data_IF_448085283480
#
_entry.id   IF_448085283480
#
_cell.length_a   1.000
_cell.length_b   1.000
_cell.length_c   1.000
_cell.angle_alpha   90.00
_cell.angle_beta   90.00
_cell.angle_gamma   90.00
#
_symmetry.space_group_name_H-M   'P 1'
#
loop_
_entity.id
_entity.type
_entity.pdbx_description
1 polymer ?
#
# COMPACT_ATOMS: atom_id res chain seq x y z
N UNK A 1 -59.84 24.17 29.14
CA UNK A 1 -59.82 24.50 28.21
C UNK A 1 -58.94 25.45 27.84
N UNK A 2 -58.65 26.55 28.43
CA UNK A 2 -57.61 27.88 28.05
C UNK A 2 -55.98 26.97 27.60
N UNK A 3 -55.74 26.12 28.39
CA UNK A 3 -54.40 25.44 28.94
C UNK A 3 -54.07 24.44 27.21
N UNK A 4 -55.10 23.95 27.04
CA UNK A 4 -55.10 22.77 25.60
C UNK A 4 -54.94 23.50 24.32
N UNK A 5 -56.00 24.97 24.55
CA UNK A 5 -55.44 25.91 23.19
C UNK A 5 -53.93 26.92 23.41
N UNK A 6 -53.40 26.84 24.49
CA UNK A 6 -51.87 27.10 24.37
C UNK A 6 -51.00 26.43 23.74
N UNK A 7 -51.31 25.00 24.17
CA UNK A 7 -50.39 23.68 23.47
C UNK A 7 -50.81 23.56 22.13
N UNK A 8 -51.96 23.79 21.51
CA UNK A 8 -52.10 23.59 20.19
C UNK A 8 -51.67 24.93 19.98
N UNK A 9 -51.77 25.76 20.36
CA UNK A 9 -51.14 27.14 19.25
C UNK A 9 -49.35 26.94 19.08
N UNK A 10 -49.21 26.64 20.57
CA UNK A 10 -47.35 26.48 20.27
C UNK A 10 -46.97 25.47 19.82
N UNK A 11 -47.70 24.57 19.09
CA UNK A 11 -47.22 23.58 18.39
C UNK A 11 -47.62 23.62 17.01
N UNK A 12 -49.26 24.62 16.85
CA UNK A 12 -49.23 24.88 15.31
C UNK A 12 -47.82 26.05 14.96
N UNK A 13 -47.52 26.88 15.85
CA UNK A 13 -46.25 27.99 15.74
C UNK A 13 -44.76 27.21 15.26
N UNK A 14 -44.74 26.02 15.87
CA UNK A 14 -43.48 24.73 15.98
C UNK A 14 -43.75 24.19 14.53
N UNK A 15 -45.18 23.97 14.07
CA UNK A 15 -44.94 23.52 12.84
C UNK A 15 -44.74 24.16 11.62
N UNK A 16 -45.55 25.18 11.91
CA UNK A 16 -45.37 26.21 10.55
C UNK A 16 -43.71 27.23 10.30
N UNK A 17 -43.38 26.89 11.74
CA UNK A 17 -41.61 27.24 11.86
C UNK A 17 -41.03 25.99 10.82
N UNK A 18 -41.18 24.72 11.24
CA UNK A 18 -40.34 23.38 10.61
C UNK A 18 -40.67 23.77 8.63
N UNK A 19 -42.24 24.00 8.33
CA UNK A 19 -42.54 24.21 7.10
C UNK A 19 -41.77 25.08 6.49
N UNK A 20 -41.37 26.17 7.14
CA UNK A 20 -40.87 27.32 6.17
C UNK A 20 -39.62 27.65 6.78
N UNK A 21 -38.26 26.46 6.92
CA UNK A 21 -37.78 26.07 7.36
C UNK A 21 -37.19 24.66 6.43
N UNK A 22 -38.56 23.72 6.01
CA UNK A 22 -38.19 22.74 4.92
C UNK A 22 -38.19 23.54 3.44
N UNK A 23 -39.12 24.53 2.87
CA UNK A 23 -39.60 25.16 1.29
C UNK A 23 -38.12 25.72 1.48
N UNK A 24 -37.51 26.90 2.84
CA UNK A 24 -35.94 27.18 2.48
C UNK A 24 -35.09 26.49 2.26
N UNK A 25 -35.15 25.25 2.79
CA UNK A 25 -34.32 23.96 2.78
C UNK A 25 -33.85 23.72 1.24
N UNK A 26 -35.68 23.24 0.78
CA UNK A 26 -35.67 23.19 -0.63
C UNK A 26 -35.21 23.81 -0.98
N UNK A 27 -35.55 25.00 -1.60
CA UNK A 27 -34.41 25.87 -2.35
C UNK A 27 -33.28 26.17 -2.51
N UNK A 28 -32.71 25.77 -1.00
CA UNK A 28 -31.00 26.15 -1.38
C UNK A 28 -30.86 24.63 -1.64
N UNK A 29 -31.60 23.26 -1.73
CA UNK A 29 -30.93 22.28 -2.34
C UNK A 29 -31.44 22.21 -3.79
N UNK A 30 -32.80 22.83 -4.14
CA UNK A 30 -32.70 22.62 -5.88
C UNK A 30 -32.00 23.55 -6.52
N UNK A 31 -31.55 24.77 -5.74
CA UNK A 31 -29.87 25.68 -6.48
C UNK A 31 -28.69 24.97 -6.62
N UNK A 32 -28.07 24.44 -4.99
CA UNK A 32 -27.10 24.26 -4.78
C UNK A 32 -26.37 22.67 -4.36
N UNK A 33 -27.93 21.80 -4.76
CA UNK A 33 -27.67 20.16 -4.93
C UNK A 33 -26.30 19.35 -5.46
N UNK A 34 -25.63 20.38 -6.59
CA UNK A 34 -24.17 19.65 -6.53
C UNK A 34 -23.16 19.51 -6.10
N UNK A 35 -23.25 21.23 -5.41
CA UNK A 35 -22.40 21.74 -4.54
C UNK A 35 -22.21 20.85 -3.39
N UNK A 36 -23.44 20.88 -2.68
CA UNK A 36 -23.72 19.99 -1.55
C UNK A 36 -23.32 18.44 -1.41
N UNK A 37 -23.62 17.92 -2.83
CA UNK A 37 -23.56 16.61 -2.97
C UNK A 37 -21.98 16.33 -3.12
N UNK A 38 -21.05 16.96 -3.85
CA UNK A 38 -19.60 17.34 -4.10
C UNK A 38 -18.99 17.39 -2.53
N UNK A 39 -19.72 18.63 -2.07
CA UNK A 39 -19.36 19.06 -0.61
C UNK A 39 -19.30 17.20 0.63
N UNK A 40 -19.95 17.07 0.69
CA UNK A 40 -20.25 16.10 1.81
C UNK A 40 -19.58 14.82 0.94
N UNK A 41 -19.36 14.30 -0.24
CA UNK A 41 -18.21 13.00 -0.79
C UNK A 41 -17.38 13.45 -0.09
N UNK A 42 -16.28 14.66 -0.45
CA UNK A 42 -15.16 15.25 -0.14
C UNK A 42 -15.28 15.02 1.07
N UNK A 43 -16.05 15.39 2.41
CA UNK A 43 -15.77 15.09 3.56
C UNK A 43 -16.24 13.68 3.87
N UNK A 44 -16.61 12.52 3.76
CA UNK A 44 -17.19 11.29 3.57
C UNK A 44 -15.48 10.84 3.26
N UNK A 45 -15.07 11.43 2.11
CA UNK A 45 -13.71 10.83 1.57
C UNK A 45 -12.49 10.61 2.84
N UNK A 46 -12.35 11.51 3.81
CA UNK A 46 -11.59 11.71 5.07
C UNK A 46 -11.34 10.58 6.16
N UNK A 47 -13.22 9.68 5.94
CA UNK A 47 -13.25 8.70 6.63
C UNK A 47 -13.20 7.12 6.37
N UNK A 48 -13.06 7.04 4.84
CA UNK A 48 -12.93 5.89 4.19
C UNK A 48 -11.19 5.90 3.86
N UNK A 49 -11.29 4.53 3.46
CA UNK A 49 -9.72 4.05 2.51
C UNK A 49 -8.90 4.89 1.81
N UNK A 50 -8.29 5.67 1.56
CA UNK A 50 -7.45 6.07 0.71
C UNK A 50 -6.55 5.01 -0.28
N UNK A 51 -5.41 4.30 0.37
CA UNK A 51 -4.73 3.14 -0.26
C UNK A 51 -5.22 1.95 0.25
N UNK A 52 -5.00 0.87 -0.19
CA UNK A 52 -4.98 -0.21 0.44
C UNK A 52 -3.91 -1.32 0.59
N UNK A 53 -3.33 -1.67 1.55
CA UNK A 53 -2.26 -2.16 1.96
C UNK A 53 -2.87 -3.75 1.69
N UNK A 54 -2.17 -4.37 0.98
CA UNK A 54 -2.45 -5.87 1.02
C UNK A 54 -2.33 -6.46 2.24
N UNK A 55 -1.37 -6.52 2.79
CA UNK A 55 -1.03 -7.19 3.90
C UNK A 55 -1.50 -6.26 5.31
N UNK A 56 -0.84 -5.74 5.21
CA UNK A 56 -0.40 -4.18 6.25
C UNK A 56 -1.65 -3.75 6.60
N UNK A 57 -1.88 -2.47 7.72
CA UNK A 57 -3.50 -2.03 8.21
C UNK A 57 -3.26 -0.65 7.20
N UNK A 58 -4.53 -0.66 6.77
CA UNK A 58 -4.59 0.34 5.95
C UNK A 58 -4.51 2.08 6.29
N UNK A 59 -4.41 2.66 5.52
CA UNK A 59 -3.97 4.53 5.57
C UNK A 59 -5.03 5.26 5.84
N UNK A 60 -5.69 5.70 6.29
CA UNK A 60 -6.16 7.02 6.54
C UNK A 60 -6.26 8.19 6.23
N UNK A 61 -6.24 8.50 4.48
CA UNK A 61 -5.55 9.74 4.52
C UNK A 61 -3.86 9.55 3.85
N UNK A 62 -3.89 9.69 2.76
CA UNK A 62 -2.55 10.38 2.54
C UNK A 62 -1.55 11.19 3.04
N UNK A 63 -0.49 10.82 3.83
CA UNK A 63 0.39 12.24 4.42
C UNK A 63 1.17 12.78 3.16
N UNK A 64 0.89 14.64 3.71
CA UNK A 64 1.62 15.66 2.71
C UNK A 64 2.98 15.05 2.89
N UNK A 65 3.82 14.86 1.57
CA UNK A 65 5.28 15.25 1.26
C UNK A 65 6.57 16.19 2.00
N UNK A 66 5.64 17.14 2.76
CA UNK A 66 6.87 18.06 3.22
C UNK A 66 7.29 17.89 4.80
N UNK A 67 7.15 16.89 5.23
CA UNK A 67 7.61 15.84 6.30
C UNK A 67 8.31 14.71 6.05
N UNK A 68 9.57 15.23 5.32
CA UNK A 68 10.57 13.89 5.12
C UNK A 68 10.40 12.66 6.70
N UNK A 69 10.83 11.62 6.49
CA UNK A 69 11.45 10.60 7.27
C UNK A 69 10.49 10.39 8.88
N UNK A 70 9.31 9.79 9.14
CA UNK A 70 9.01 10.07 10.13
C UNK A 70 8.27 8.71 10.52
N UNK A 71 8.57 7.31 10.79
CA UNK A 71 7.89 6.31 11.04
C UNK A 71 7.08 5.90 10.72
N UNK A 72 6.09 5.01 9.61
CA UNK A 72 4.70 4.77 9.93
C UNK A 72 4.18 4.21 10.97
N UNK A 73 3.25 5.34 11.68
CA UNK A 73 2.85 5.14 13.03
C UNK A 73 0.96 5.14 12.45
N UNK A 74 0.54 4.27 13.02
CA UNK A 74 -0.72 4.84 12.24
C UNK A 74 -1.44 5.41 13.43
N UNK A 75 -1.82 6.54 12.67
CA UNK A 75 -2.65 7.96 13.47
C UNK A 75 -3.22 9.40 12.32
N UNK A 76 -4.44 9.34 12.76
CA UNK A 76 -5.05 10.49 11.74
C UNK A 76 -4.28 11.31 11.50
N UNK A 77 -3.26 11.83 10.24
CA UNK A 77 -2.84 12.37 10.08
C UNK A 77 -3.47 13.82 9.68
N UNK A 78 -3.53 15.12 10.79
CA UNK A 78 -4.14 16.52 10.70
C UNK A 78 -3.32 17.15 9.43
N UNK A 79 -1.80 16.54 8.87
CA UNK A 79 -1.88 16.81 7.32
C UNK A 79 -1.82 15.75 6.55
N UNK A 80 -2.80 14.95 6.45
CA UNK A 80 -3.93 14.71 5.30
C UNK A 80 -3.89 15.08 4.28
N UNK A 81 -3.77 14.54 2.86
CA UNK A 81 -4.30 15.35 1.11
C UNK A 81 -5.45 15.58 1.86
N UNK A 82 -6.50 14.63 2.07
CA UNK A 82 -7.98 14.79 2.39
C UNK A 82 -8.14 16.17 3.36
N UNK A 83 -7.81 15.81 4.86
CA UNK A 83 -7.82 16.75 5.62
C UNK A 83 -7.36 18.05 5.00
N UNK A 84 -6.55 18.85 4.14
CA UNK A 84 -6.39 19.59 3.72
C UNK A 84 -6.89 20.38 2.34
N UNK A 85 -7.88 18.92 1.92
CA UNK A 85 -9.11 19.16 0.70
C UNK A 85 -9.46 19.63 1.57
N UNK A 86 -10.53 19.10 2.75
CA UNK A 86 -11.37 19.70 3.41
C UNK A 86 -11.17 21.11 3.99
N UNK A 87 -10.08 21.83 4.35
CA UNK A 87 -9.44 23.19 4.17
C UNK A 87 -9.78 24.04 3.26
N UNK A 88 -9.74 23.29 2.48
CA UNK A 88 -9.78 24.18 0.94
C UNK A 88 -10.87 24.17 0.31
N UNK A 89 -11.59 23.74 0.85
CA UNK A 89 -13.15 23.40 0.70
C UNK A 89 -14.29 24.29 1.44
N UNK A 90 -13.93 24.14 3.27
CA UNK A 90 -14.19 24.81 4.00
C UNK A 90 -14.08 26.55 3.75
N UNK A 91 -13.01 27.06 3.58
CA UNK A 91 -12.30 28.13 2.69
C UNK A 91 -13.23 28.58 1.45
N UNK A 92 -13.29 28.10 0.37
CA UNK A 92 -14.28 28.04 -0.81
C UNK A 92 -15.18 28.28 -0.21
N UNK A 93 -16.23 27.72 0.72
CA UNK A 93 -17.61 27.42 1.47
C UNK A 93 -17.86 29.22 1.45
N UNK A 94 -16.88 29.36 2.73
CA UNK A 94 -17.20 30.73 3.28
C UNK A 94 -16.60 32.02 2.42
N UNK A 95 -16.01 31.94 1.30
CA UNK A 95 -15.93 32.86 0.27
C UNK A 95 -17.21 32.57 -0.57
N UNK A 96 -18.01 31.82 -0.62
CA UNK A 96 -19.35 31.90 -2.12
C UNK A 96 -20.02 33.11 -1.55
N UNK A 97 -19.66 34.00 -0.63
CA UNK A 97 -20.37 35.32 0.25
C UNK A 97 -19.45 36.56 -0.62
N UNK A 98 -18.44 35.91 -1.30
CA UNK A 98 -17.50 37.36 -1.38
C UNK A 98 -17.15 37.37 -3.05
N UNK A 99 -16.83 36.66 -3.30
CA UNK A 99 -16.31 36.08 -5.05
C UNK A 99 -16.76 34.57 -5.67
N UNK A 100 -17.82 34.88 -6.63
CA UNK A 100 -17.68 33.45 -7.76
C UNK A 100 -16.30 32.58 -8.22
N UNK A 101 -14.93 33.68 -8.54
CA UNK A 101 -13.64 33.01 -8.86
C UNK A 101 -12.90 32.53 -7.70
N UNK A 102 -13.72 32.32 -6.73
CA UNK A 102 -12.02 31.85 -5.45
C UNK A 102 -13.40 30.54 -5.31
N UNK A 103 -14.15 30.36 -5.93
CA UNK A 103 -14.71 29.18 -6.22
C UNK A 103 -14.22 27.82 -7.17
N UNK A 104 -14.02 28.57 -8.12
CA UNK A 104 -13.27 27.85 -9.21
C UNK A 104 -11.98 27.68 -8.91
N UNK A 105 -11.25 28.56 -8.15
CA UNK A 105 -10.19 28.06 -7.78
C UNK A 105 -9.76 27.06 -6.49
N UNK A 106 -10.47 27.23 -5.91
CA UNK A 106 -10.60 26.14 -4.99
C UNK A 106 -11.34 24.49 -5.53
N UNK A 107 -12.21 25.02 -6.41
CA UNK A 107 -12.59 23.54 -7.41
C UNK A 107 -11.09 23.03 -8.15
N UNK A 108 -10.54 23.61 -8.66
CA UNK A 108 -9.21 23.59 -9.18
C UNK A 108 -7.74 23.28 -8.37
N UNK A 109 -7.63 23.57 -6.82
CA UNK A 109 -7.00 23.12 -5.85
C UNK A 109 -7.42 21.31 -5.92
N UNK A 110 -8.35 21.26 -5.26
CA UNK A 110 -8.87 20.09 -5.23
C UNK A 110 -8.65 19.24 -6.31
N UNK A 111 -9.02 19.20 -7.60
CA UNK A 111 -8.86 18.86 -8.76
C UNK A 111 -7.15 18.21 -8.62
N UNK A 112 -6.50 19.35 -9.05
CA UNK A 112 -4.60 19.23 -8.24
C UNK A 112 -4.47 18.77 -7.49
N UNK A 113 -5.28 18.00 -6.29
CA UNK A 113 -5.07 17.77 -4.92
C UNK A 113 -5.14 15.64 -5.42
N UNK A 114 -6.24 15.58 -6.51
CA UNK A 114 -6.95 14.66 -6.97
C UNK A 114 -5.67 13.85 -7.64
N UNK A 115 -4.95 14.59 -8.82
CA UNK A 115 -4.27 13.74 -9.74
C UNK A 115 -2.95 13.57 -9.17
N UNK A 116 -2.47 14.67 -8.18
CA UNK A 116 -1.56 14.50 -7.44
C UNK A 116 -0.93 13.41 -6.93
N UNK A 117 -2.19 12.75 -5.79
CA UNK A 117 -2.17 11.52 -5.16
C UNK A 117 -1.42 10.09 -6.08
N UNK A 118 -2.43 9.90 -6.88
CA UNK A 118 -1.76 8.98 -7.90
C UNK A 118 -0.10 8.99 -8.37
N UNK A 119 0.49 10.31 -8.87
CA UNK A 119 1.50 10.53 -8.80
C UNK A 119 2.61 10.58 -7.98
N UNK A 120 2.31 10.74 -7.29
CA UNK A 120 3.41 11.04 -5.85
C UNK A 120 3.19 9.22 -5.40
N UNK A 121 2.05 8.51 -5.19
CA UNK A 121 2.84 7.33 -5.31
C UNK A 121 3.65 6.55 -6.03
N UNK A 122 3.41 6.84 -7.05
CA UNK A 122 4.34 6.13 -8.19
C UNK A 122 5.53 6.65 -8.61
N UNK A 123 5.73 8.31 -8.63
CA UNK A 123 7.05 9.00 -8.50
C UNK A 123 7.94 9.41 -7.60
N UNK A 124 7.40 9.82 -6.43
CA UNK A 124 7.89 10.64 -5.44
C UNK A 124 8.22 9.78 -4.01
N UNK A 125 7.17 8.72 -4.27
CA UNK A 125 7.46 7.35 -2.81
C UNK A 125 7.63 6.22 -3.45
N UNK A 126 9.25 5.83 -4.07
CA UNK A 126 8.93 4.94 -4.90
C UNK A 126 8.91 3.49 -4.33
N UNK A 127 9.50 3.99 -2.58
CA UNK A 127 9.86 3.21 -1.57
C UNK A 127 8.11 2.35 -0.83
N UNK A 128 7.12 3.46 -0.61
CA UNK A 128 5.95 3.13 -0.61
C UNK A 128 5.38 2.36 -1.75
N UNK A 129 5.44 2.63 -3.11
CA UNK A 129 5.18 1.99 -4.23
C UNK A 129 5.76 0.23 -4.44
N UNK A 130 6.83 0.30 -4.04
CA UNK A 130 7.43 -1.17 -3.88
C UNK A 130 7.07 -1.69 -2.69
N UNK A 131 6.62 -1.33 -1.45
CA UNK A 131 6.09 -2.06 -0.33
C UNK A 131 4.64 -2.35 -0.37
N UNK A 132 3.79 -1.56 -1.55
CA UNK A 132 2.65 -2.15 -1.55
C UNK A 132 2.95 -3.30 -2.55
N UNK A 133 3.46 -3.32 -3.79
CA UNK A 133 3.77 -4.60 -4.74
C UNK A 133 4.21 -5.37 -3.87
N UNK A 134 5.60 -5.18 -2.85
CA UNK A 134 6.29 -6.51 -2.06
C UNK A 134 5.50 -7.19 -1.08
N UNK A 135 4.02 -6.47 -0.47
CA UNK A 135 2.74 -6.80 -0.36
C UNK A 135 1.85 -7.56 -0.54
N UNK A 136 2.00 -7.72 -1.87
CA UNK A 136 1.02 -8.05 -3.12
C UNK A 136 1.78 -9.72 -3.47
N UNK A 137 2.80 -9.77 -3.47
CA UNK A 137 3.61 -10.66 -4.29
C UNK A 137 4.09 -11.69 -2.56
N UNK A 138 4.30 -11.41 -1.62
CA UNK A 138 4.20 -11.56 -0.14
C UNK A 138 2.64 -12.34 0.22
N UNK A 139 1.44 -12.13 -0.74
CA UNK A 139 0.56 -12.60 -0.66
C UNK A 139 0.59 -14.29 -1.06
N UNK A 140 1.16 -14.05 -2.67
CA UNK A 140 1.65 -15.11 -3.46
C UNK A 140 2.21 -16.32 -2.14
N UNK A 141 3.43 -15.44 -1.66
CA UNK A 141 4.37 -16.69 -0.79
C UNK A 141 3.96 -17.39 -0.18
N UNK A 142 2.89 -16.61 0.78
CA UNK A 142 1.87 -16.87 2.37
C UNK A 142 1.00 -17.94 1.60
N UNK A 143 0.07 -17.89 0.51
CA UNK A 143 -0.35 -19.08 0.10
C UNK A 143 0.39 -20.08 -1.04
N UNK A 144 0.76 -20.13 -1.22
CA UNK A 144 2.10 -21.53 -1.63
C UNK A 144 2.89 -21.92 -0.49
N UNK A 145 2.64 -21.21 0.50
CA UNK A 145 3.20 -22.21 1.86
C UNK A 145 2.04 -22.70 2.08
N UNK A 146 1.16 -21.77 2.58
CA UNK A 146 -0.44 -22.74 3.42
C UNK A 146 -0.82 -23.55 2.85
N UNK A 147 -0.93 -23.65 1.24
CA UNK A 147 -1.46 -24.63 0.52
C UNK A 147 -0.48 -26.18 0.87
N UNK A 148 0.94 -26.17 1.02
CA UNK A 148 1.79 -27.26 1.01
C UNK A 148 1.78 -27.44 2.66
N UNK A 149 1.80 -27.04 3.49
CA UNK A 149 2.14 -26.90 5.12
C UNK A 149 1.52 -26.52 6.05
N UNK A 150 0.28 -26.29 5.27
CA UNK A 150 -0.83 -25.07 6.71
C UNK A 150 -1.92 -26.94 6.07
N UNK A 151 -2.51 -26.73 7.71
CA UNK A 151 -3.80 -28.11 7.26
C UNK A 151 -5.07 -27.32 5.82
N UNK A 152 -5.17 -28.15 5.24
CA UNK A 152 -5.63 -28.04 3.82
C UNK A 152 -6.99 -27.35 3.88
N UNK A 153 -7.13 -25.84 3.80
CA UNK A 153 -8.19 -24.81 3.48
C UNK A 153 -8.30 -24.72 2.11
N UNK A 154 -9.15 -25.62 1.73
CA UNK A 154 -9.12 -25.65 -0.28
C UNK A 154 -9.88 -24.43 -0.71
N UNK A 155 -10.06 -23.30 -0.36
CA UNK A 155 -10.80 -22.03 -0.59
C UNK A 155 -10.99 -21.48 -1.68
N UNK A 156 -11.94 -20.41 -2.00
CA UNK A 156 -12.05 -20.31 -3.24
C UNK A 156 -10.58 -19.46 -3.91
N UNK A 157 -10.54 -19.72 -4.77
CA UNK A 157 -9.44 -19.14 -5.97
C UNK A 157 -9.23 -17.84 -5.68
N UNK A 158 -8.75 -17.23 -4.73
CA UNK A 158 -8.85 -16.30 -4.57
C UNK A 158 -7.87 -15.09 -5.87
N UNK A 159 -8.26 -14.76 -6.36
CA UNK A 159 -7.45 -13.87 -7.59
C UNK A 159 -6.07 -13.69 -6.95
N UNK A 160 -5.30 -14.56 -8.07
CA UNK A 160 -3.93 -14.06 -7.96
C UNK A 160 -3.81 -12.31 -8.32
N UNK A 161 -2.86 -11.90 -8.14
CA UNK A 161 -2.89 -10.72 -8.26
C UNK A 161 -2.36 -10.08 -9.53
N UNK A 162 -3.09 -9.80 -10.77
CA UNK A 162 -2.37 -9.17 -11.87
C UNK A 162 -0.58 -8.59 -11.45
N UNK A 163 -0.21 -9.39 -12.30
CA UNK A 163 1.60 -8.82 -12.06
C UNK A 163 1.92 -7.66 -12.77
N UNK A 164 2.08 -6.86 -11.88
CA UNK A 164 1.92 -5.26 -11.96
C UNK A 164 3.61 -5.14 -13.06
N UNK A 165 3.43 -4.44 -14.21
CA UNK A 165 4.77 -3.54 -14.84
C UNK A 165 4.59 -2.80 -14.17
N UNK A 166 6.31 -3.23 -13.37
CA UNK A 166 6.92 -1.87 -13.20
C UNK A 166 7.78 -1.25 -13.57
N UNK A 167 8.78 -1.67 -14.75
CA UNK A 167 9.93 -0.98 -15.27
C UNK A 167 9.48 -0.03 -16.66
N UNK A 168 8.35 0.57 -16.33
CA UNK A 168 7.91 1.78 -17.23
C UNK A 168 6.86 2.78 -16.30
N UNK A 169 7.05 3.93 -16.85
CA UNK A 169 6.92 5.14 -15.52
C UNK A 169 5.02 4.52 -15.67
N UNK A 170 4.39 4.41 -16.74
CA UNK A 170 3.09 4.30 -17.29
C UNK A 170 2.47 3.01 -16.32
N UNK A 171 3.19 1.76 -16.37
CA UNK A 171 3.09 0.59 -15.29
C UNK A 171 3.24 0.64 -14.00
N UNK A 172 3.90 1.88 -13.56
CA UNK A 172 4.31 2.10 -12.15
C UNK A 172 3.25 3.21 -12.12
N UNK A 173 2.38 4.48 -12.54
CA UNK A 173 1.03 4.89 -12.77
C UNK A 173 0.04 4.00 -12.67
N UNK A 174 -0.30 3.20 -13.45
CA UNK A 174 -1.34 1.98 -13.06
C UNK A 174 -1.05 1.28 -11.99
N UNK A 175 -0.09 0.82 -11.48
CA UNK A 175 -0.08 0.30 -10.47
C UNK A 175 -0.24 0.52 -9.10
N UNK A 176 0.21 2.55 -9.10
CA UNK A 176 -0.65 2.95 -7.65
C UNK A 176 -1.36 3.19 -7.76
N UNK A 177 -2.28 3.37 -9.18
CA UNK A 177 -3.75 3.71 -9.09
C UNK A 177 -4.31 2.14 -8.66
N UNK A 178 -4.11 1.32 -8.53
CA UNK A 178 -4.49 0.11 -8.68
C UNK A 178 -4.49 -0.53 -6.93
N UNK A 179 -3.97 0.08 -6.04
CA UNK A 179 -3.66 0.47 -4.88
C UNK A 179 -4.86 1.51 -4.03
N UNK A 180 -5.36 2.42 -5.25
CA UNK A 180 -6.45 3.44 -4.56
C UNK A 180 -8.14 2.63 -4.30
N UNK A 181 -8.51 3.46 -3.23
CA UNK A 181 -9.87 2.80 -2.51
C UNK A 181 -10.91 3.82 -2.80
N UNK A 182 -11.95 3.40 -2.35
CA UNK A 182 -13.47 4.24 -2.09
C UNK A 182 -13.27 5.76 -1.65
N UNK A 183 -12.47 6.05 -1.16
CA UNK A 183 -12.15 7.38 -0.30
C UNK A 183 -11.28 8.13 -1.13
N UNK A 184 -10.70 8.02 -2.37
CA UNK A 184 -9.56 8.43 -3.62
C UNK A 184 -10.96 8.86 -4.45
N UNK A 185 -11.55 7.64 -5.11
CA UNK A 185 -12.70 8.14 -5.71
C UNK A 185 -14.23 8.98 -5.25
N UNK A 186 -14.25 9.12 -3.90
CA UNK A 186 -15.17 9.98 -3.53
C UNK A 186 -14.64 11.34 -3.42
N UNK A 187 -13.16 11.59 -3.30
CA UNK A 187 -12.54 12.57 -3.15
C UNK A 187 -12.45 13.01 -4.68
N UNK A 188 -12.28 12.62 -6.10
CA UNK A 188 -12.22 12.93 -7.19
C UNK A 188 -13.82 12.91 -8.01
N UNK A 189 -14.34 12.10 -7.40
CA UNK A 189 -15.94 12.59 -8.32
C UNK A 189 -16.44 13.74 -7.33
N UNK A 190 -16.37 14.30 -5.76
CA UNK A 190 -16.49 15.55 -5.23
C UNK A 190 -16.15 16.61 -5.79
N UNK A 191 -14.91 16.81 -5.99
CA UNK A 191 -13.98 17.27 -6.45
C UNK A 191 -14.66 18.12 -8.30
N UNK A 192 -15.00 17.21 -8.92
CA UNK A 192 -15.52 17.05 -10.34
C UNK A 192 -16.95 18.25 -9.57
N UNK A 193 -17.50 17.54 -9.44
CA UNK A 193 -19.18 17.63 -9.32
C UNK A 193 -18.69 19.58 -9.00
N UNK A 194 -18.06 19.85 -7.93
CA UNK A 194 -17.54 21.18 -7.11
C UNK A 194 -17.26 22.17 -8.44
N UNK A 195 -16.61 21.35 -9.18
CA UNK A 195 -15.83 21.99 -10.58
C UNK A 195 -16.30 22.24 -11.80
N UNK A 196 -17.79 21.22 -12.11
CA UNK A 196 -18.66 21.56 -12.83
C UNK A 196 -19.54 22.65 -12.29
N UNK A 197 -20.33 22.64 -10.89
CA UNK A 197 -20.52 23.58 -10.22
C UNK A 197 -20.26 24.94 -10.39
N UNK A 198 -18.78 25.03 -10.06
CA UNK A 198 -18.27 26.18 -9.97
C UNK A 198 -17.91 26.92 -11.70
N UNK A 199 -17.85 26.02 -12.43
CA UNK A 199 -18.25 26.97 -14.25
C UNK A 199 -19.06 27.16 -14.76
N UNK A 200 -20.32 26.37 -14.36
CA UNK A 200 -21.43 26.90 -14.69
C UNK A 200 -21.95 28.19 -14.12
N UNK A 201 -21.17 28.77 -13.36
CA UNK A 201 -21.92 30.25 -12.22
C UNK A 201 -21.02 31.19 -12.81
N UNK A 202 -19.57 31.06 -13.62
CA UNK A 202 -18.49 31.65 -13.96
C UNK A 202 -19.77 33.15 -14.88
N UNK A 203 -19.62 34.42 -14.77
CA UNK A 203 -19.72 35.26 -15.39
C UNK A 203 -18.62 35.26 -16.51
N UNK A 204 -19.27 35.89 -17.90
CA UNK A 204 -18.55 36.67 -18.65
C UNK A 204 -17.52 35.47 -19.43
N UNK A 205 -17.01 35.86 -20.56
CA UNK A 205 -16.35 35.03 -21.14
C UNK A 205 -14.78 33.86 -20.04
N UNK A 206 -16.28 32.85 -20.73
CA UNK A 206 -15.64 31.68 -19.48
C UNK A 206 -14.37 30.77 -19.86
N UNK A 207 -13.99 30.84 -21.17
CA UNK A 207 -13.23 30.02 -22.08
C UNK A 207 -11.51 30.70 -20.96
N UNK A 208 -10.95 31.72 -21.19
CA UNK A 208 -9.81 32.09 -20.19
C UNK A 208 -9.54 31.98 -18.59
N UNK A 209 -10.13 31.69 -18.49
CA UNK A 209 -10.76 31.46 -16.74
C UNK A 209 -10.64 30.08 -16.48
N UNK A 210 -11.55 29.49 -16.96
CA UNK A 210 -11.75 27.70 -17.23
C UNK A 210 -10.43 27.30 -17.82
N UNK A 211 -9.31 27.45 -18.90
CA UNK A 211 -8.21 27.32 -19.01
C UNK A 211 -7.12 27.63 -18.40
N UNK A 212 -6.76 28.72 -18.12
CA UNK A 212 -5.99 28.96 -16.86
C UNK A 212 -5.93 28.39 -15.39
N UNK A 213 -7.60 27.46 -14.96
CA UNK A 213 -7.56 26.58 -14.23
C UNK A 213 -7.19 25.34 -14.53
N UNK A 214 -7.38 24.79 -15.45
CA UNK A 214 -6.76 23.41 -16.07
C UNK A 214 -5.52 23.45 -16.15
N UNK A 215 -4.19 24.89 -16.33
CA UNK A 215 -3.18 24.97 -16.04
C UNK A 215 -2.91 24.38 -14.52
N UNK A 216 -3.27 24.61 -14.04
CA UNK A 216 -3.07 24.18 -11.82
C UNK A 216 -2.57 22.36 -12.14
N UNK A 217 -4.25 21.61 -12.52
CA UNK A 217 -3.86 20.48 -12.37
C UNK A 217 -2.68 19.69 -13.21
N UNK A 218 -2.64 20.48 -14.85
CA UNK A 218 -1.72 19.84 -15.68
C UNK A 218 -0.30 20.30 -15.12
N UNK A 219 -0.12 21.63 -14.91
CA UNK A 219 1.30 22.14 -14.29
C UNK A 219 1.87 21.36 -13.57
N UNK A 220 1.51 20.85 -12.21
CA UNK A 220 1.27 20.04 -11.60
C UNK A 220 1.95 18.31 -11.93
N UNK A 221 0.69 17.59 -12.57
CA UNK A 221 1.23 16.92 -13.76
C UNK A 221 2.53 16.76 -14.23
N UNK A 222 2.90 17.73 -15.13
CA UNK A 222 4.10 17.53 -15.68
C UNK A 222 5.20 17.82 -14.75
N UNK A 223 5.27 18.19 -14.01
CA UNK A 223 6.38 18.51 -12.70
C UNK A 223 6.28 17.03 -11.97
N UNK A 224 5.72 16.54 -11.85
CA UNK A 224 5.33 15.18 -11.06
C UNK A 224 5.99 14.08 -11.56
N UNK A 225 5.88 14.56 -13.38
CA UNK A 225 6.20 13.35 -14.48
C UNK A 225 7.08 13.14 -14.89
N UNK A 226 8.18 14.85 -15.13
CA UNK A 226 9.36 14.93 -15.91
C UNK A 226 10.53 13.98 -15.02
N UNK A 227 10.47 14.25 -14.30
CA UNK A 227 11.97 13.43 -13.34
C UNK A 227 11.86 11.77 -13.94
N UNK A 228 10.37 11.19 -13.54
CA UNK A 228 11.01 9.77 -14.40
C UNK A 228 10.65 9.53 -15.53
N UNK A 229 10.19 10.92 -16.49
CA UNK A 229 10.25 10.45 -18.12
C UNK A 229 11.96 10.49 -18.44
N UNK A 230 12.85 11.61 -17.50
CA UNK A 230 13.91 11.68 -17.70
C UNK A 230 14.82 10.38 -17.67
N UNK A 231 14.53 9.92 -16.41
CA UNK A 231 15.24 8.71 -15.18
C UNK A 231 14.90 7.74 -16.71
N UNK A 232 13.72 7.73 -17.07
CA UNK A 232 13.08 6.53 -17.93
C UNK A 232 14.34 6.46 -19.55
N UNK A 233 14.43 7.72 -19.65
CA UNK A 233 14.90 8.20 -21.17
C UNK A 233 16.27 7.45 -20.90
N UNK A 234 17.12 7.98 -19.64
CA UNK A 234 18.75 7.80 -19.42
C UNK A 234 18.57 5.95 -19.23
N UNK A 235 17.62 5.40 -18.47
CA UNK A 235 17.68 3.96 -18.54
C UNK A 235 17.72 3.08 -19.88
N UNK A 236 17.09 3.38 -20.96
CA UNK A 236 16.74 3.12 -22.02
C UNK A 236 17.58 3.20 -23.05
N UNK A 237 18.43 4.60 -22.56
CA UNK A 237 20.16 4.65 -23.48
C UNK A 237 21.15 4.01 -22.71
N UNK A 238 21.36 3.69 -21.52
CA UNK A 238 21.92 2.53 -21.13
C UNK A 238 22.01 1.16 -21.22
N UNK A 239 20.96 0.90 -21.53
CA UNK A 239 20.25 -0.50 -21.95
C UNK A 239 20.95 -0.71 -23.35
N UNK A 240 20.53 0.86 -24.22
CA UNK A 240 21.50 0.63 -25.51
C UNK A 240 22.63 1.07 -25.45
N UNK A 241 23.70 1.42 -24.65
CA UNK A 241 24.73 1.36 -24.66
C UNK A 241 25.52 -0.30 -24.21
N UNK A 242 24.73 -0.74 -23.14
CA UNK A 242 25.35 -1.79 -23.14
C UNK A 242 24.97 -3.29 -23.81
N UNK A 243 23.98 -3.03 -25.05
CA UNK A 243 23.87 -3.83 -25.72
C UNK A 243 25.18 -3.51 -27.20
N UNK A 244 25.37 -1.93 -26.70
CA UNK A 244 26.64 -1.65 -28.00
C UNK A 244 27.79 -2.21 -27.24
N UNK A 245 27.81 -2.71 -25.97
CA UNK A 245 29.23 -2.75 -25.76
C UNK A 245 29.82 -1.73 -24.81
N UNK A 246 29.49 -0.75 -25.06
CA UNK A 246 30.12 0.46 -24.30
C UNK A 246 29.43 0.80 -22.94
N UNK A 247 30.35 -0.28 -22.24
CA UNK A 247 30.36 -0.21 -20.70
C UNK A 247 30.49 0.91 -19.53
N UNK A 248 31.12 1.94 -20.16
CA UNK A 248 31.80 3.24 -19.06
C UNK A 248 30.42 4.41 -19.12
N UNK A 249 29.89 4.36 -20.94
CA UNK A 249 28.49 4.63 -20.65
C UNK A 249 27.73 4.10 -20.05
N UNK A 250 27.08 2.89 -20.36
CA UNK A 250 26.18 2.16 -19.49
C UNK A 250 26.19 2.79 -18.23
N UNK A 251 27.12 2.37 -17.57
CA UNK A 251 27.37 2.57 -16.44
C UNK A 251 27.03 4.14 -16.15
N UNK A 252 27.30 4.96 -16.55
CA UNK A 252 27.51 6.73 -16.66
C UNK A 252 25.79 6.61 -16.61
N UNK A 253 25.06 6.15 -17.74
CA UNK A 253 23.74 6.67 -17.99
C UNK A 253 22.85 5.79 -16.84
N UNK A 254 23.30 4.80 -16.19
CA UNK A 254 22.65 3.90 -15.70
C UNK A 254 22.53 4.95 -13.97
N UNK A 255 23.57 5.71 -13.44
CA UNK A 255 23.66 6.28 -12.39
C UNK A 255 22.67 7.63 -12.64
N UNK A 256 22.82 8.06 -14.12
CA UNK A 256 22.10 9.60 -14.25
C UNK A 256 20.29 9.23 -14.01
N UNK A 257 20.22 7.65 -14.30
CA UNK A 257 18.71 7.34 -14.19
C UNK A 257 18.30 7.34 -13.17
N UNK A 258 19.19 6.41 -12.05
CA UNK A 258 18.97 6.38 -10.77
C UNK A 258 19.17 7.95 -9.98
N UNK A 259 19.84 9.00 -10.24
CA UNK A 259 19.82 10.62 -9.72
C UNK A 259 17.83 10.76 -10.44
N UNK A 260 18.12 10.68 -11.43
CA UNK A 260 16.60 11.07 -11.94
C UNK A 260 15.35 10.63 -11.19
N UNK A 261 15.38 9.46 -11.05
CA UNK A 261 14.11 8.23 -10.69
C UNK A 261 14.84 7.52 -9.60
N UNK A 262 14.51 7.83 -8.40
CA UNK A 262 14.56 6.98 -7.25
C UNK A 262 14.03 5.37 -7.47
N UNK A 263 13.09 5.08 -8.12
CA UNK A 263 12.72 3.68 -8.09
C UNK A 263 14.00 3.02 -8.52
N UNK A 264 14.77 3.67 -9.96
CA UNK A 264 16.10 2.61 -10.22
C UNK A 264 17.16 2.45 -8.96
N UNK A 265 17.02 3.53 -8.07
CA UNK A 265 18.07 3.65 -7.26
C UNK A 265 17.95 2.54 -6.30
N UNK A 266 16.18 1.99 -6.02
CA UNK A 266 16.22 1.39 -5.16
C UNK A 266 15.73 -0.37 -5.41
N UNK A 267 16.33 -0.33 -7.04
CA UNK A 267 16.30 -2.18 -7.19
C UNK A 267 17.50 -2.50 -7.66
N UNK A 268 17.34 -3.36 -6.68
CA UNK A 268 18.63 -4.40 -6.80
C UNK A 268 19.35 -4.26 -8.21
N UNK A 269 18.64 -5.37 -8.99
CA UNK A 269 18.64 -5.98 -10.51
C UNK A 269 19.76 -4.51 -10.97
N UNK A 270 19.41 -3.50 -11.26
CA UNK A 270 20.20 -2.24 -11.54
C UNK A 270 22.13 -2.03 -10.81
N UNK A 271 21.62 -2.56 -9.77
CA UNK A 271 23.22 -1.93 -9.18
C UNK A 271 23.65 -3.51 -9.98
N UNK A 272 23.19 -5.01 -10.16
CA UNK A 272 23.25 -5.75 -10.40
C UNK A 272 24.06 -5.83 -11.61
N UNK A 273 23.43 -5.07 -12.74
CA UNK A 273 23.81 -4.88 -13.90
C UNK A 273 25.04 -4.09 -14.07
N UNK A 274 25.46 -3.22 -12.94
CA UNK A 274 26.41 -1.66 -12.83
C UNK A 274 27.42 -2.81 -12.50
N UNK A 275 27.37 -4.11 -11.63
CA UNK A 275 28.36 -4.90 -11.17
C UNK A 275 29.08 -5.77 -12.47
N UNK A 276 28.39 -6.14 -13.08
CA UNK A 276 28.27 -6.53 -14.34
C UNK A 276 29.20 -6.24 -15.58
N UNK A 277 28.80 -4.91 -15.76
CA UNK A 277 29.61 -3.79 -16.72
C UNK A 277 30.58 -3.47 -15.73
N UNK A 278 30.91 -3.26 -14.95
CA UNK A 278 32.19 -3.14 -14.21
C UNK A 278 33.10 -4.28 -14.19
N UNK A 279 32.93 -5.35 -14.21
CA UNK A 279 33.42 -6.45 -14.50
C UNK A 279 34.05 -6.69 -16.00
N UNK A 280 33.22 -6.70 -16.86
CA UNK A 280 33.72 -6.79 -18.43
C UNK A 280 34.41 -5.34 -18.32
N UNK A 281 34.42 -4.05 -17.94
CA UNK A 281 35.11 -2.80 -18.55
C UNK A 281 36.80 -3.12 -17.82
N UNK A 282 36.90 -3.97 -16.56
CA UNK A 282 38.39 -4.53 -15.78
C UNK A 282 38.28 -3.34 -14.86
N UNK A 283 36.88 -2.76 -14.36
CA UNK A 283 37.13 -1.99 -13.41
C UNK A 283 37.35 -2.20 -11.93
N UNK A 284 37.44 -1.14 -11.00
CA UNK A 284 37.49 -1.67 -9.95
C UNK A 284 37.80 -2.67 -8.65
N UNK A 285 38.51 -3.39 -8.44
CA UNK A 285 38.01 -4.91 -7.62
C UNK A 285 37.51 -4.14 -6.14
N UNK A 286 36.48 -5.54 -5.90
CA UNK A 286 35.93 -4.95 -4.80
C UNK A 286 34.74 -3.88 -4.73
N UNK A 287 34.01 -3.36 -5.68
CA UNK A 287 32.57 -2.45 -5.47
C UNK A 287 31.55 -3.10 -4.98
N UNK A 288 30.72 -2.21 -4.30
CA UNK A 288 29.69 -2.87 -3.45
C UNK A 288 28.80 -3.32 -4.56
N UNK A 289 28.59 -3.03 -6.13
CA UNK A 289 27.76 -3.19 -7.15
C UNK A 289 28.08 -4.79 -7.76
N UNK A 290 29.16 -5.02 -7.77
CA UNK A 290 29.94 -6.17 -7.90
C UNK A 290 29.47 -7.38 -6.60
N UNK A 291 29.53 -6.56 -5.14
CA UNK A 291 29.08 -7.85 -4.18
C UNK A 291 27.65 -8.20 -4.28
N UNK A 292 26.95 -6.84 -4.81
CA UNK A 292 25.32 -7.29 -4.89
C UNK A 292 24.93 -8.41 -6.36
N UNK A 293 25.68 -7.95 -7.80
CA UNK A 293 25.75 -9.01 -8.19
C UNK A 293 25.96 -10.87 -8.02
N UNK A 294 27.22 -10.90 -7.33
CA UNK A 294 27.53 -12.81 -6.52
C UNK A 294 26.77 -12.66 -5.53
N UNK A 295 25.66 -11.93 -4.97
CA UNK A 295 25.26 -12.18 -4.01
C UNK A 295 24.00 -12.73 -4.80
N UNK A 296 22.93 -11.51 -5.91
CA UNK A 296 22.24 -12.79 -7.01
C UNK A 296 22.71 -14.06 -7.17
N UNK A 297 23.63 -14.10 -7.82
CA UNK A 297 24.13 -15.62 -8.72
C UNK A 297 24.50 -16.38 -7.68
N UNK A 298 24.51 -15.86 -6.30
CA UNK A 298 24.87 -17.46 -5.05
C UNK A 298 23.05 -17.83 -4.94
N UNK A 299 22.02 -16.48 -4.61
CA UNK A 299 20.61 -17.08 -4.55
C UNK A 299 19.96 -17.44 -5.68
N UNK A 300 20.38 -17.31 -7.34
CA UNK A 300 20.38 -18.34 -8.01
C UNK A 300 20.16 -19.40 -7.93
N UNK A 301 22.16 -19.75 -7.39
CA UNK A 301 22.42 -21.12 -7.55
C UNK A 301 21.71 -21.80 -5.65
N UNK A 302 21.06 -21.16 -5.39
CA UNK A 302 20.43 -21.14 -3.72
C UNK A 302 21.80 -21.68 -2.66
N UNK A 303 22.45 -20.99 -2.97
CA UNK A 303 23.72 -20.97 -1.97
C UNK A 303 23.29 -19.73 -1.03
N UNK A 304 22.39 -20.12 -0.63
CA UNK A 304 21.92 -18.51 0.66
C UNK A 304 22.86 -18.13 1.22
N UNK A 305 23.32 -19.13 2.14
CA UNK A 305 24.40 -18.23 3.15
C UNK A 305 26.03 -17.41 2.45
N UNK A 306 26.15 -17.63 1.41
CA UNK A 306 27.06 -16.90 0.68
C UNK A 306 26.26 -15.97 0.06
N UNK A 307 24.91 -15.90 -0.18
CA UNK A 307 24.61 -14.59 -1.05
C UNK A 307 24.07 -13.75 0.16
N UNK A 308 23.94 -14.43 0.76
CA UNK A 308 23.68 -13.37 2.59
C UNK A 308 25.01 -12.54 2.88
N UNK A 309 26.10 -12.93 2.83
CA UNK A 309 27.52 -12.88 3.08
C UNK A 309 27.51 -11.69 1.96
N UNK A 310 27.82 -11.62 0.81
CA UNK A 310 27.99 -10.84 -0.19
C UNK A 310 26.75 -9.61 -0.28
N UNK A 311 25.65 -9.87 0.09
CA UNK A 311 24.59 -8.82 -0.02
C UNK A 311 25.61 -7.57 1.56
N UNK A 312 25.87 -8.55 2.50
CA UNK A 312 26.02 -7.48 3.92
C UNK A 312 27.40 -7.03 3.64
N UNK A 313 28.17 -7.55 2.79
CA UNK A 313 29.55 -6.89 2.26
C UNK A 313 29.21 -5.43 1.21
N UNK A 314 28.66 -5.79 0.66
CA UNK A 314 27.32 -4.55 -0.47
C UNK A 314 26.94 -3.45 0.68
N UNK A 315 26.24 -4.22 2.12
CA UNK A 315 25.84 -2.86 2.52
C UNK A 315 26.81 -2.07 2.88
N UNK A 316 27.87 -2.35 2.85
CA UNK A 316 29.33 -1.83 4.20
C UNK A 316 29.32 -0.27 2.85
N UNK A 317 28.80 -0.11 1.57
CA UNK A 317 29.22 0.39 0.84
C UNK A 317 28.07 1.51 1.00
N UNK A 318 27.65 1.69 1.63
CA UNK A 318 26.42 3.09 2.28
C UNK A 318 25.45 3.59 1.13
N UNK A 319 24.86 4.67 1.45
CA UNK A 319 23.57 4.97 0.48
C UNK A 319 22.49 4.04 0.43
N UNK A 320 22.09 4.75 -1.28
CA UNK A 320 20.82 3.81 -1.50
C UNK A 320 21.58 2.43 -1.72
N UNK A 321 22.49 1.92 -2.01
CA UNK A 321 22.50 0.88 -2.39
C UNK A 321 22.45 -0.57 -1.02
N UNK A 322 23.43 0.21 -0.16
CA UNK A 322 23.55 -0.45 0.98
C UNK A 322 21.89 -0.62 1.84
N UNK A 323 20.97 0.08 1.82
CA UNK A 323 19.30 0.14 1.71
C UNK A 323 18.57 -1.51 1.64
N UNK A 324 18.90 -1.11 0.07
CA UNK A 324 18.71 -2.39 -0.98
C UNK A 324 19.23 -3.47 -0.90
N UNK A 325 20.98 -3.63 -0.29
CA UNK A 325 21.46 -4.53 -0.25
C UNK A 325 21.14 -5.26 1.74
N UNK A 326 20.25 -4.79 2.09
CA UNK A 326 20.14 -4.96 3.66
C UNK A 326 19.03 -6.05 3.78
N UNK A 327 17.87 -5.21 2.63
CA UNK A 327 16.35 -5.40 2.44
C UNK A 327 16.96 -6.66 1.45
N UNK A 328 17.86 -6.63 0.48
CA UNK A 328 17.49 -8.36 -0.25
C UNK A 328 18.31 -9.25 0.61
N UNK A 329 19.23 -8.93 1.73
CA UNK A 329 19.59 -9.90 2.64
C UNK A 329 18.66 -10.37 3.68
N UNK A 330 17.49 -9.73 4.16
CA UNK A 330 17.00 -9.99 5.15
C UNK A 330 15.59 -11.17 4.12
N UNK A 331 15.86 -10.22 3.32
CA UNK A 331 14.41 -11.43 2.32
C UNK A 331 15.40 -13.06 1.62
N UNK A 332 16.35 -12.83 1.19
CA UNK A 332 17.79 -14.14 1.51
C UNK A 332 17.73 -15.09 2.63
N UNK A 333 17.89 -14.57 3.46
CA UNK A 333 17.50 -15.46 5.07
C UNK A 333 16.08 -15.90 5.31
N UNK A 334 14.99 -15.42 4.55
CA UNK A 334 13.58 -15.85 4.68
C UNK A 334 13.55 -17.05 3.60
N UNK A 335 14.00 -17.10 2.66
CA UNK A 335 14.30 -17.91 1.61
C UNK A 335 14.89 -19.03 1.98
N UNK A 336 16.27 -18.70 2.65
CA UNK A 336 16.84 -19.64 3.55
C UNK A 336 16.23 -20.65 4.24
N UNK A 337 15.51 -19.86 5.43
CA UNK A 337 14.84 -20.64 6.01
C UNK A 337 13.69 -21.34 5.54
N UNK A 338 13.02 -21.01 4.12
CA UNK A 338 11.99 -21.92 3.39
C UNK A 338 12.75 -23.17 3.31
N UNK A 339 14.13 -23.00 2.61
CA UNK A 339 14.88 -24.15 1.68
C UNK A 339 15.22 -24.97 3.03
N UNK A 340 15.52 -24.75 4.32
CA UNK A 340 16.38 -25.56 5.35
C UNK A 340 14.66 -26.19 5.65
N UNK A 341 13.66 -25.79 5.78
CA UNK A 341 12.27 -26.22 6.02
C UNK A 341 11.94 -27.33 4.84
N UNK A 342 12.04 -27.27 3.63
CA UNK A 342 11.64 -28.12 2.54
C UNK A 342 12.59 -29.42 2.91
N UNK A 343 13.92 -29.27 3.26
CA UNK A 343 14.76 -29.99 3.33
C UNK A 343 14.63 -30.69 4.94
N UNK A 344 13.68 -30.21 5.78
CA UNK A 344 13.51 -31.24 6.67
C UNK A 344 14.11 -30.44 8.11
N UNK A 345 15.38 -29.29 8.12
CA UNK A 345 16.35 -28.87 8.85
C UNK A 345 14.68 -27.74 9.75
N UNK A 346 13.66 -28.16 10.19
CA UNK A 346 13.23 -27.09 10.79
C UNK A 346 13.70 -26.36 11.82
N UNK A 347 14.41 -26.96 12.41
CA UNK A 347 15.22 -26.21 13.76
C UNK A 347 15.93 -24.93 13.32
N UNK A 348 17.13 -25.40 12.12
CA UNK A 348 17.13 -23.99 11.28
C UNK A 348 16.30 -23.39 10.69
N UNK A 349 14.87 -23.68 9.92
CA UNK A 349 14.46 -22.88 9.45
C UNK A 349 13.32 -21.94 10.32
N UNK A 350 13.30 -22.42 11.67
CA UNK A 350 12.55 -21.48 12.52
C UNK A 350 13.79 -20.66 12.95
N UNK A 351 14.97 -20.64 13.53
CA UNK A 351 15.90 -19.95 13.50
C UNK A 351 16.34 -19.01 12.54
N UNK A 352 16.39 -19.16 10.94
CA UNK A 352 16.35 -18.63 10.32
C UNK A 352 15.36 -17.12 10.34
N UNK A 353 13.91 -17.70 10.34
CA UNK A 353 12.93 -16.82 10.46
C UNK A 353 12.38 -16.00 11.20
N UNK A 354 13.46 -16.83 12.46
CA UNK A 354 13.46 -15.59 13.61
C UNK A 354 14.20 -14.35 13.73
N UNK A 355 15.04 -14.70 13.37
CA UNK A 355 15.89 -13.50 12.40
C UNK A 355 16.02 -13.07 11.43
N UNK A 356 15.25 -13.26 10.63
CA UNK A 356 14.16 -12.37 9.59
C UNK A 356 13.50 -11.19 10.35
N UNK A 357 12.73 -11.54 11.34
CA UNK A 357 11.42 -10.74 11.86
C UNK A 357 12.50 -9.84 12.64
N UNK A 358 13.43 -10.08 13.20
CA UNK A 358 14.32 -9.80 14.02
C UNK A 358 15.05 -8.45 13.56
N UNK A 359 15.69 -8.67 12.73
CA UNK A 359 16.44 -7.73 11.35
C UNK A 359 15.32 -6.68 10.71
N UNK A 360 14.26 -7.41 10.88
CA UNK A 360 13.13 -6.59 9.51
C UNK A 360 11.89 -6.78 10.23
N UNK A 361 11.41 -6.31 11.52
CA UNK A 361 9.56 -6.65 11.90
C UNK A 361 8.85 -6.71 10.96
N UNK A 362 8.84 -6.03 9.61
CA UNK A 362 7.85 -5.55 8.37
C UNK A 362 7.57 -6.68 7.42
N UNK A 363 8.39 -7.69 7.72
CA UNK A 363 8.56 -9.07 7.13
C UNK A 363 7.35 -10.08 7.16
N UNK A 364 5.79 -9.31 7.84
CA UNK A 364 5.19 -10.18 8.03
C UNK A 364 4.58 -11.89 7.21
N UNK A 365 5.15 -11.69 5.85
CA UNK A 365 5.02 -12.67 4.94
C UNK A 365 5.45 -14.38 5.81
N UNK A 366 6.54 -13.69 7.06
CA UNK A 366 7.25 -15.30 7.70
C UNK A 366 6.47 -15.65 8.55
N UNK A 367 5.82 -14.83 8.90
CA UNK A 367 4.80 -15.32 10.24
C UNK A 367 4.67 -16.39 10.14
N UNK A 368 3.39 -17.14 9.01
CA UNK A 368 3.05 -18.13 9.21
C UNK A 368 3.69 -19.31 9.40
N UNK A 369 5.09 -19.19 8.45
CA UNK A 369 6.10 -20.05 7.99
C UNK A 369 6.87 -20.49 9.88
N UNK A 370 7.13 -19.34 10.62
CA UNK A 370 7.23 -19.37 12.03
C UNK A 370 6.90 -20.09 12.76
N UNK A 371 5.25 -19.82 12.65
CA UNK A 371 4.11 -20.41 13.15
C UNK A 371 4.19 -22.01 13.29
N UNK A 372 4.06 -22.15 11.54
CA UNK A 372 4.00 -23.53 11.45
C UNK A 372 5.39 -24.64 11.47
N UNK A 373 6.78 -23.32 11.93
CA UNK A 373 7.62 -24.17 11.93
C UNK A 373 7.99 -24.65 13.53
N UNK A 374 7.72 -23.81 14.36
CA UNK A 374 7.17 -24.37 15.88
C UNK A 374 6.17 -25.26 16.07
N UNK A 375 5.34 -25.29 15.71
CA UNK A 375 4.11 -25.94 15.58
C UNK A 375 5.11 -27.43 15.46
N UNK A 376 5.91 -27.79 14.21
CA UNK A 376 6.34 -28.91 13.50
C UNK A 376 7.46 -29.58 14.68
N UNK A 377 8.40 -28.58 15.34
CA UNK A 377 9.61 -28.43 16.18
C UNK A 377 8.99 -28.91 17.81
N UNK A 378 7.24 -28.81 17.95
CA UNK A 378 6.59 -28.62 19.01
C UNK A 378 6.71 -27.48 20.06
N UNK A 379 7.09 -26.60 19.71
CA UNK A 379 7.17 -25.53 20.32
C UNK A 379 5.82 -24.85 20.62
N UNK A 380 4.75 -25.70 21.03
CA UNK A 380 3.26 -25.17 20.71
C UNK A 380 2.97 -23.33 21.26
N UNK A 381 3.28 -23.19 22.19
CA UNK A 381 3.67 -22.24 23.11
C UNK A 381 3.78 -20.83 22.35
N UNK A 382 4.87 -21.17 21.72
CA UNK A 382 6.24 -20.07 20.70
C UNK A 382 5.04 -19.63 19.05
N UNK A 383 4.51 -21.05 19.06
CA UNK A 383 2.98 -21.30 17.74
C UNK A 383 2.43 -20.56 18.35
N UNK A 384 1.34 -20.05 19.08
CA UNK A 384 0.24 -19.41 19.65
C UNK A 384 0.59 -18.27 19.45
N UNK A 385 2.14 -17.61 20.29
CA UNK A 385 2.36 -16.37 19.97
C UNK A 385 2.27 -15.46 18.61
N UNK A 386 2.87 -16.65 18.40
CA UNK A 386 3.09 -16.35 16.60
C UNK A 386 2.09 -16.13 15.79
N UNK A 387 0.69 -16.64 16.09
CA UNK A 387 -0.66 -17.25 15.27
C UNK A 387 -1.24 -15.80 16.23
N UNK A 388 -0.98 -15.27 17.23
CA UNK A 388 -1.67 -13.81 17.81
C UNK A 388 -1.27 -12.89 17.04
N UNK A 389 -0.08 -12.51 16.42
CA UNK A 389 0.60 -11.40 15.73
C UNK A 389 0.06 -11.89 14.19
N UNK A 390 -0.36 -13.09 13.84
CA UNK A 390 -0.55 -13.51 12.50
C UNK A 390 -1.79 -12.61 12.61
N UNK A 391 -3.11 -13.24 12.84
CA UNK A 391 -4.41 -13.23 13.22
C UNK A 391 -5.07 -11.33 13.01
N UNK A 392 -3.64 -10.55 13.59
CA UNK A 392 -3.82 -9.04 13.53
C UNK A 392 -3.38 -8.59 12.32
N UNK A 393 -2.02 -9.16 11.43
CA UNK A 393 -2.15 -9.25 10.22
C UNK A 393 -3.50 -9.56 9.16
N UNK A 394 -3.53 -10.37 8.89
CA UNK A 394 -4.72 -10.77 8.65
C UNK A 394 -6.07 -10.91 8.72
N UNK A 395 -6.46 -9.80 9.32
CA UNK A 395 -7.85 -10.00 9.90
C UNK A 395 -8.58 -9.36 8.53
N UNK A 396 -8.06 -8.98 7.50
CA UNK A 396 -9.20 -8.84 6.70
C UNK A 396 -9.33 -9.67 5.82
N UNK A 397 -8.44 -10.70 5.53
CA UNK A 397 -7.88 -11.66 4.72
C UNK A 397 -8.50 -13.02 5.39
N UNK A 398 -10.05 -13.44 4.70
CA UNK A 398 -10.89 -14.52 5.40
C UNK A 398 -10.20 -16.13 5.23
N UNK A 399 -9.47 -16.47 4.33
CA UNK A 399 -8.92 -17.99 4.02
C UNK A 399 -7.65 -17.72 5.05
N UNK A 400 -6.59 -16.86 5.12
CA UNK A 400 -5.20 -16.80 5.87
C UNK A 400 -5.83 -16.77 7.27
N UNK A 401 -6.85 -15.82 8.01
CA UNK A 401 -7.14 -16.08 9.08
C UNK A 401 -7.47 -17.12 9.07
N UNK A 402 -8.44 -18.12 8.69
CA UNK A 402 -9.34 -19.47 9.11
C UNK A 402 -7.85 -20.30 9.05
N UNK A 403 -6.91 -19.96 8.44
CA UNK A 403 -5.35 -20.95 8.46
C UNK A 403 -4.90 -20.95 9.83
N UNK A 404 -4.76 -20.07 10.00
CA UNK A 404 -3.86 -19.38 11.39
C UNK A 404 -5.04 -19.66 12.48
N UNK A 405 -5.94 -19.78 12.37
CA UNK A 405 -6.91 -20.19 13.58
C UNK A 405 -7.09 -21.99 13.98
N UNK A 406 -7.14 -22.52 12.66
CA UNK A 406 -6.71 -23.88 12.07
C UNK A 406 -5.74 -24.19 12.80
N UNK A 407 -4.46 -23.88 12.90
CA UNK A 407 -3.05 -24.02 13.12
C UNK A 407 -2.73 -23.62 14.56
N UNK A 408 -3.67 -22.83 15.26
CA UNK A 408 -3.95 -22.55 16.91
C UNK A 408 -4.52 -23.43 17.36
N UNK A 409 -5.88 -23.93 17.08
CA UNK A 409 -6.64 -24.66 17.63
C UNK A 409 -5.61 -26.46 17.06
N UNK A 410 -4.47 -26.60 16.32
CA UNK A 410 -4.10 -27.93 16.81
C UNK A 410 -2.58 -27.87 17.59
N UNK A 411 -2.23 -26.28 18.16
CA UNK A 411 -1.63 -26.11 18.77
C UNK A 411 -2.70 -26.27 20.21
N UNK A 412 -3.65 -25.83 20.60
CA UNK A 412 -4.10 -25.88 21.83
C UNK A 412 -4.27 -27.40 22.01
N UNK A 413 -5.15 -28.06 20.86
CA UNK A 413 -5.15 -29.96 21.32
C UNK A 413 -4.16 -30.57 21.57
N UNK A 414 -2.49 -30.38 21.00
CA UNK A 414 -1.23 -30.64 21.24
C UNK A 414 -0.99 -30.07 22.75
N UNK A 415 -1.45 -29.30 23.21
CA UNK A 415 -1.31 -28.48 24.48
C UNK A 415 -2.02 -29.17 25.56
N UNK A 416 -3.17 -30.35 25.21
CA UNK A 416 -4.27 -31.22 26.30
C UNK A 416 -4.96 -30.02 26.43
N UNK A 417 -5.34 -28.51 26.05
CA UNK A 417 -5.83 -27.64 25.99
C UNK A 417 -7.42 -27.75 25.49
N UNK A 418 -8.00 -28.43 24.87
CA UNK A 418 -9.41 -29.33 24.14
C UNK A 418 -10.40 -27.85 24.05
N UNK A 419 -10.56 -27.19 25.81
CA UNK A 419 -11.79 -25.97 25.21
C UNK A 419 -10.96 -25.21 24.41
N UNK A 420 -10.02 -24.48 24.41
CA UNK A 420 -9.25 -23.43 23.43
C UNK A 420 -9.03 -23.83 22.40
N UNK A 421 -9.00 -25.07 21.53
CA UNK A 421 -9.01 -25.72 20.70
C UNK A 421 -10.40 -25.52 20.05
N UNK A 422 -11.01 -26.42 20.71
CA UNK A 422 -12.70 -26.22 20.10
C UNK A 422 -13.42 -24.52 19.53
N UNK A 423 -12.74 -23.44 20.68
CA UNK A 423 -13.28 -22.46 20.25
C UNK A 423 -11.91 -21.75 19.35
N UNK A 424 -10.63 -22.28 18.78
CA UNK A 424 -10.05 -21.89 17.62
C UNK A 424 -10.75 -22.31 16.54
N UNK A 425 -11.10 -23.62 16.38
CA UNK A 425 -11.63 -24.59 15.23
C UNK A 425 -13.03 -23.37 14.95
N UNK A 426 -13.53 -23.23 15.68
CA UNK A 426 -15.06 -22.60 15.41
C UNK A 426 -14.90 -21.11 15.28
N UNK A 427 -13.59 -20.54 15.55
CA UNK A 427 -13.45 -18.97 15.14
C UNK A 427 -13.07 -19.47 13.36
N UNK A 428 -12.05 -20.85 13.20
CA UNK A 428 -11.51 -20.98 12.08
C UNK A 428 -12.93 -20.87 11.07
N UNK A 429 -13.39 -21.76 11.07
CA UNK A 429 -14.81 -22.23 10.29
C UNK A 429 -15.70 -20.99 10.53
N UNK A 430 -16.37 -20.13 11.36
CA UNK A 430 -16.24 -18.75 11.35
C UNK A 430 -15.85 -17.62 10.31
N UNK A 431 -14.83 -17.73 10.06
CA UNK A 431 -13.69 -16.79 9.33
C UNK A 431 -14.09 -18.01 7.54
N UNK A 432 -14.53 -19.03 7.36
CA UNK A 432 -14.35 -19.66 6.26
C UNK A 432 -15.15 -20.33 6.70
N UNK A 433 -16.50 -20.56 6.35
CA UNK A 433 -17.23 -21.37 6.74
C UNK A 433 -17.74 -22.58 5.47
N UNK A 434 -17.21 -22.31 4.29
CA UNK A 434 -17.79 -22.92 3.28
C UNK A 434 -16.41 -24.13 3.07
N UNK A 435 -15.26 -23.91 2.94
CA UNK A 435 -13.98 -24.65 2.35
C UNK A 435 -12.85 -24.67 3.89
N UNK A 436 -13.10 -24.76 4.80
CA UNK A 436 -11.94 -25.11 5.90
C UNK A 436 -12.40 -25.86 6.20
N UNK A 437 -12.57 -27.62 5.55
CA UNK A 437 -12.68 -28.79 5.85
C UNK A 437 -12.18 -29.56 7.33
N UNK A 438 -10.89 -28.62 7.15
CA UNK A 438 -10.26 -28.92 8.66
C UNK A 438 -10.95 -28.92 10.01
N UNK A 439 -10.77 -27.75 10.14
CA UNK A 439 -11.92 -27.24 11.22
C UNK A 439 -13.00 -28.16 11.87
N UNK A 440 -13.79 -28.11 10.72
CA UNK A 440 -14.68 -28.79 11.00
C UNK A 440 -15.06 -30.45 11.08
N UNK A 441 -13.51 -31.42 10.23
CA UNK A 441 -13.30 -32.26 10.68
C UNK A 441 -12.53 -32.87 12.30
N UNK A 442 -12.05 -31.47 12.85
CA UNK A 442 -11.90 -31.28 13.93
C UNK A 442 -12.74 -31.43 15.54
N UNK A 443 -13.78 -30.21 14.69
CA UNK A 443 -14.68 -30.00 15.75
C UNK A 443 -15.62 -31.37 15.93
N UNK A 444 -15.56 -32.31 14.56
CA UNK A 444 -16.70 -33.33 14.42
C UNK A 444 -15.82 -34.31 15.17
N UNK A 445 -14.82 -34.80 15.65
CA UNK A 445 -14.31 -35.65 16.99
C UNK A 445 -13.27 -36.05 16.32
N UNK A 446 -12.56 -36.47 14.91
CA UNK A 446 -12.00 -37.24 14.34
C UNK A 446 -10.01 -37.02 14.47
#
# INVERSE_FOLDING_TARGET
>A
MKKWRKLAAWARARWDKVVVLAERGARVWAAHWVLIVGSFLVFCSVLLKWVEFPLSRNLSGLQLPLLRNVGLTAHIYFLSVGALGIVVLITGLVSLRRSRPLLALVAAILLTLCVVVPCQIAFQQPALLRRLTEEDQEIELIKVFTRNYLPRNLGPVENIPKQLVLYTAWGRFLAACSFLRLGWYCFGFGSLLIAAYSISRLPGERMPTVLALICLPVGALVILVTPPVIGQHYFTGASIAKAQGDNERAIADYRKAMRWDQWHAQNIDTYATIGELQEQAGSAYGSPERHIRRAIEFKQASEYELAIFEFNRAADGGGALAVAAKRESVQTRADLGLALYRAGSIGGAVTNWEQTLAEDPSQVYVLPYLARGNYDIGRYQAALDVIARLVQVVANHTSMLADAYSLGGDCYAKLGRIADARYYYSRSMSADPIVNTWALTKLAGD
#
